data_IF_332231146907
#
_entry.id   IF_332231146907
#
_cell.length_a   1.000
_cell.length_b   1.000
_cell.length_c   1.000
_cell.angle_alpha   90.00
_cell.angle_beta   90.00
_cell.angle_gamma   90.00
#
_symmetry.space_group_name_H-M   'P 1'
#
loop_
_entity.id
_entity.type
_entity.pdbx_description
1 polymer ?
#
# COMPACT_ATOMS: atom_id res chain seq x y z
N UNK A 1 -3.14 32.94 3.79
CA UNK A 1 -4.33 33.38 3.96
C UNK A 1 -5.14 32.38 3.94
N UNK A 2 -5.80 31.61 4.64
CA UNK A 2 -6.66 30.21 4.29
C UNK A 2 -7.78 30.84 4.09
N UNK A 3 -8.82 30.82 2.93
CA UNK A 3 -10.21 31.67 2.94
C UNK A 3 -11.07 30.50 3.26
N UNK A 4 -11.82 31.47 3.95
CA UNK A 4 -12.96 30.79 4.95
C UNK A 4 -14.38 30.30 4.23
N UNK A 5 -13.97 30.18 3.01
CA UNK A 5 -15.28 29.16 2.09
C UNK A 5 -14.67 27.44 1.89
N UNK A 6 -14.57 26.94 2.62
CA UNK A 6 -14.58 25.72 2.39
C UNK A 6 -15.93 25.22 1.28
N UNK A 7 -15.83 25.55 0.43
CA UNK A 7 -17.33 25.24 -0.49
C UNK A 7 -17.20 23.70 -0.80
N UNK A 8 -16.26 23.02 -0.22
CA UNK A 8 -16.42 21.22 -0.26
C UNK A 8 -17.66 20.37 0.59
N UNK A 9 -18.47 21.23 1.77
CA UNK A 9 -19.40 21.02 1.99
C UNK A 9 -21.29 21.41 0.82
N UNK A 10 -20.85 22.87 0.46
CA UNK A 10 -21.51 22.79 -0.69
C UNK A 10 -21.52 21.25 -2.12
N UNK A 11 -20.30 21.10 -2.10
CA UNK A 11 -20.18 20.02 -3.52
C UNK A 11 -21.18 18.71 -3.06
N UNK A 12 -21.89 18.43 -1.82
CA UNK A 12 -22.46 17.55 -1.49
C UNK A 12 -21.89 16.66 -0.25
N UNK A 13 -21.97 14.83 -0.52
CA UNK A 13 -21.56 14.00 0.20
C UNK A 13 -21.67 12.55 -0.36
N UNK A 14 -20.85 11.84 -0.07
CA UNK A 14 -21.30 10.23 -0.91
C UNK A 14 -21.09 9.42 0.37
N UNK A 15 -21.86 8.32 0.60
CA UNK A 15 -21.94 6.92 1.07
C UNK A 15 -21.62 5.70 0.52
N UNK A 16 -20.82 4.69 0.91
CA UNK A 16 -21.18 3.25 0.31
C UNK A 16 -21.52 2.45 1.20
N UNK A 17 -22.17 1.13 0.66
CA UNK A 17 -22.89 0.40 1.04
C UNK A 17 -22.56 -1.00 0.60
N UNK A 18 -22.30 -1.98 1.17
CA UNK A 18 -21.86 -1.94 2.56
C UNK A 18 -20.27 -1.43 2.90
N UNK A 19 -20.22 -1.04 3.98
CA UNK A 19 -19.40 -0.71 4.66
C UNK A 19 -18.45 -1.84 4.81
N UNK A 20 -17.31 -1.33 5.51
CA UNK A 20 -16.69 -2.42 5.96
C UNK A 20 -15.71 -2.99 5.94
N UNK A 21 -14.97 -4.19 6.37
CA UNK A 21 -13.80 -4.89 5.74
C UNK A 21 -14.43 -6.14 4.83
N UNK A 22 -13.09 -6.30 4.04
CA UNK A 22 -13.79 -7.30 2.74
C UNK A 22 -12.73 -8.35 2.86
N UNK A 23 -12.56 -9.23 2.60
CA UNK A 23 -11.46 -10.48 1.91
C UNK A 23 -10.70 -9.98 0.88
N UNK A 24 -9.36 -10.01 0.58
CA UNK A 24 -8.34 -9.82 -0.70
C UNK A 24 -8.40 -9.87 -1.99
N UNK A 25 -9.32 -10.18 -3.26
CA UNK A 25 -9.57 -10.95 -4.24
C UNK A 25 -10.93 -11.44 -4.31
N UNK A 26 -11.93 -10.68 -3.23
CA UNK A 26 -13.04 -11.06 -3.09
C UNK A 26 -13.91 -10.64 -4.25
N UNK A 27 -15.26 -11.39 -4.73
CA UNK A 27 -15.82 -10.38 -5.05
C UNK A 27 -16.98 -9.50 -4.57
N UNK A 28 -17.25 -8.71 -4.67
CA UNK A 28 -18.44 -7.77 -3.46
C UNK A 28 -18.79 -7.31 -4.30
N UNK A 29 -20.41 -6.96 -4.54
CA UNK A 29 -21.12 -5.87 -5.00
C UNK A 29 -21.38 -4.35 -3.90
N UNK A 30 -20.84 -3.09 -4.40
CA UNK A 30 -20.71 -2.19 -3.62
C UNK A 30 -21.95 -0.93 -4.04
N UNK A 31 -22.81 -0.20 -3.79
CA UNK A 31 -23.65 1.28 -4.03
C UNK A 31 -22.90 2.08 -3.47
N UNK A 32 -22.32 2.71 -4.09
CA UNK A 32 -21.68 4.15 -3.77
C UNK A 32 -22.79 5.50 -4.44
N UNK A 33 -23.66 5.93 -3.86
CA UNK A 33 -24.09 7.27 -3.67
C UNK A 33 -23.56 8.45 -3.47
N UNK A 34 -23.31 9.35 -4.38
CA UNK A 34 -23.25 10.45 -3.90
C UNK A 34 -24.76 11.31 -4.33
N UNK A 35 -24.83 12.08 -2.82
CA UNK A 35 -25.80 13.28 -3.05
C UNK A 35 -25.39 15.17 -2.64
N UNK A 36 -25.69 15.38 -4.11
CA UNK A 36 -25.44 16.76 -4.37
C UNK A 36 -26.05 17.67 -3.47
N UNK A 37 -24.57 18.60 -2.68
CA UNK A 37 -25.08 19.81 -2.44
C UNK A 37 -25.88 20.77 -2.50
N UNK A 38 -25.38 22.30 -2.14
CA UNK A 38 -26.41 23.23 -2.42
C UNK A 38 -26.17 23.39 -3.40
N UNK A 39 -24.81 23.31 -4.32
CA UNK A 39 -24.70 23.55 -5.71
C UNK A 39 -25.21 22.83 -6.84
N UNK A 40 -26.02 21.77 -6.29
CA UNK A 40 -25.96 20.70 -7.35
C UNK A 40 -24.96 20.54 -8.59
N UNK A 41 -25.27 19.67 -9.57
CA UNK A 41 -24.42 20.04 -10.87
C UNK A 41 -25.06 20.16 -11.91
N UNK A 42 -24.52 21.10 -12.37
CA UNK A 42 -25.05 21.66 -13.85
C UNK A 42 -25.10 21.16 -14.90
N UNK A 43 -25.45 21.37 -15.85
CA UNK A 43 -25.40 20.50 -17.65
C UNK A 43 -23.62 20.45 -17.90
N UNK A 44 -23.62 19.33 -18.03
CA UNK A 44 -21.90 19.57 -18.74
C UNK A 44 -21.15 19.21 -17.57
N UNK A 45 -21.78 19.44 -16.05
CA UNK A 45 -20.71 18.96 -14.83
C UNK A 45 -20.46 17.64 -15.00
N UNK A 46 -19.79 17.31 -13.86
CA UNK A 46 -19.36 15.66 -13.95
C UNK A 46 -18.82 15.19 -12.52
N UNK A 47 -18.48 14.08 -12.53
CA UNK A 47 -18.39 13.62 -11.05
C UNK A 47 -17.13 12.68 -11.59
N UNK A 48 -16.01 12.29 -10.59
CA UNK A 48 -15.12 11.73 -10.83
C UNK A 48 -14.46 10.83 -9.44
N UNK A 49 -14.93 9.27 -9.51
CA UNK A 49 -14.70 8.68 -8.46
C UNK A 49 -12.93 7.71 -8.83
N UNK A 50 -12.27 8.27 -7.81
CA UNK A 50 -10.85 8.00 -8.44
C UNK A 50 -10.34 7.28 -7.46
N UNK A 51 -9.87 6.23 -7.76
CA UNK A 51 -8.70 5.00 -7.24
C UNK A 51 -6.94 5.76 -7.57
N UNK A 52 -6.32 5.54 -6.41
CA UNK A 52 -5.36 4.78 -6.78
C UNK A 52 -4.53 3.79 -7.48
N UNK A 53 -3.23 4.60 -7.94
CA UNK A 53 -2.60 3.88 -8.93
C UNK A 53 -2.23 2.46 -8.76
N UNK A 54 -1.53 2.70 -7.44
CA UNK A 54 -1.16 1.10 -7.09
C UNK A 54 -2.24 0.19 -6.40
N UNK A 55 -3.07 -0.55 -7.82
CA UNK A 55 -4.11 -1.39 -7.00
C UNK A 55 -4.26 -2.61 -8.45
N UNK A 56 -4.54 -3.58 -8.09
CA UNK A 56 -5.12 -4.28 -9.02
C UNK A 56 -6.41 -4.58 -9.20
N UNK A 57 -7.52 -3.79 -8.19
CA UNK A 57 -8.84 -4.45 -8.58
C UNK A 57 -9.48 -4.37 -9.75
N UNK A 58 -10.37 -5.19 -10.56
CA UNK A 58 -10.73 -5.33 -11.66
C UNK A 58 -11.61 -4.27 -11.96
N UNK A 59 -11.59 -3.96 -13.27
CA UNK A 59 -11.29 -3.11 -14.12
C UNK A 59 -12.87 -2.87 -14.32
N UNK A 60 -13.08 -2.02 -13.98
CA UNK A 60 -14.76 -1.48 -14.14
C UNK A 60 -15.27 -1.65 -15.89
N UNK A 61 -16.35 -2.15 -16.13
CA UNK A 61 -17.02 -2.51 -17.63
C UNK A 61 -18.49 -2.28 -17.46
N UNK A 62 -18.97 -2.17 -18.45
CA UNK A 62 -20.63 -1.41 -18.76
C UNK A 62 -20.93 -2.38 -19.36
N UNK A 63 -20.80 -3.09 -20.53
CA UNK A 63 -21.49 -3.99 -21.51
C UNK A 63 -22.20 -5.23 -21.24
N UNK A 64 -21.52 -5.99 -20.19
CA UNK A 64 -21.78 -7.47 -20.00
C UNK A 64 -22.20 -7.62 -18.48
N UNK A 65 -23.62 -7.63 -18.65
CA UNK A 65 -24.48 -7.30 -17.04
C UNK A 65 -23.91 -8.75 -16.21
N UNK A 66 -23.54 -9.54 -16.82
CA UNK A 66 -23.54 -11.16 -15.98
C UNK A 66 -22.05 -11.30 -15.57
N UNK A 67 -21.00 -10.70 -16.57
CA UNK A 67 -19.45 -10.77 -16.32
C UNK A 67 -19.14 -10.18 -15.05
N UNK A 68 -18.18 -10.43 -14.34
CA UNK A 68 -17.27 -9.81 -13.13
C UNK A 68 -16.92 -7.86 -13.62
N UNK A 69 -16.96 -7.17 -12.49
CA UNK A 69 -16.72 -5.89 -12.30
C UNK A 69 -17.83 -5.00 -13.58
N UNK A 70 -18.80 -5.55 -13.59
CA UNK A 70 -20.05 -4.38 -14.06
C UNK A 70 -20.55 -3.73 -13.42
N UNK A 71 -20.48 -2.31 -14.19
CA UNK A 71 -20.93 -1.02 -13.54
C UNK A 71 -22.18 -0.40 -14.27
N UNK A 72 -23.20 0.07 -13.01
CA UNK A 72 -24.03 1.13 -13.16
C UNK A 72 -23.57 2.12 -13.01
N UNK A 73 -24.70 3.13 -13.29
CA UNK A 73 -24.74 4.85 -13.22
C UNK A 73 -25.98 5.06 -12.84
N UNK A 74 -27.01 5.87 -12.06
CA UNK A 74 -28.37 6.24 -12.25
C UNK A 74 -28.38 7.52 -11.64
N UNK A 75 -28.86 8.78 -12.05
CA UNK A 75 -29.51 9.81 -11.53
C UNK A 75 -30.67 9.97 -10.93
N UNK A 76 -30.93 10.19 -9.41
CA UNK A 76 -32.27 9.67 -8.89
C UNK A 76 -33.80 10.76 -9.85
N UNK A 77 -32.85 11.91 -10.71
CA UNK A 77 -33.97 12.50 -10.93
C UNK A 77 -34.05 12.59 -12.52
N UNK A 78 -33.35 11.33 -13.26
CA UNK A 78 -33.68 10.56 -14.44
C UNK A 78 -32.62 11.76 -15.54
N UNK A 79 -31.80 12.74 -15.27
CA UNK A 79 -30.38 12.95 -15.65
C UNK A 79 -30.10 12.06 -17.09
N UNK A 80 -29.49 12.34 -17.60
CA UNK A 80 -28.80 11.50 -18.63
C UNK A 80 -27.12 11.65 -18.49
N UNK A 81 -26.75 10.51 -17.92
CA UNK A 81 -25.40 10.38 -17.66
C UNK A 81 -24.39 9.93 -18.86
N UNK A 82 -23.74 10.31 -19.14
CA UNK A 82 -22.34 9.57 -19.86
C UNK A 82 -20.85 9.21 -19.02
N UNK A 83 -20.60 7.70 -18.96
CA UNK A 83 -20.04 7.29 -18.21
C UNK A 83 -18.77 6.71 -19.33
N UNK A 84 -17.31 6.51 -18.34
CA UNK A 84 -16.23 5.97 -18.42
C UNK A 84 -15.74 5.90 -17.49
N UNK A 85 -14.49 4.33 -18.41
CA UNK A 85 -13.39 4.38 -17.49
C UNK A 85 -12.51 4.08 -17.86
N UNK A 86 -11.54 5.05 -17.33
CA UNK A 86 -9.85 5.45 -17.93
C UNK A 86 -8.87 5.08 -16.25
N UNK A 87 -7.21 4.40 -16.77
CA UNK A 87 -6.78 3.82 -15.69
C UNK A 87 -5.92 4.96 -15.45
N UNK A 88 -5.78 6.13 -16.39
CA UNK A 88 -4.87 7.45 -16.17
C UNK A 88 -5.82 9.02 -16.74
N UNK A 89 -6.42 9.08 -16.27
CA UNK A 89 -7.76 10.04 -16.28
C UNK A 89 -7.70 11.00 -15.08
N UNK A 90 -6.80 11.10 -14.18
CA UNK A 90 -6.34 12.07 -12.83
C UNK A 90 -5.33 12.06 -12.37
N UNK A 91 -5.05 13.04 -11.66
CA UNK A 91 -3.65 13.80 -11.24
C UNK A 91 -3.50 12.51 -10.04
N UNK A 92 -2.03 12.06 -10.62
CA UNK A 92 -1.25 10.75 -10.01
C UNK A 92 -0.82 11.69 -8.28
N UNK A 93 -1.46 10.20 -7.27
CA UNK A 93 -1.06 9.19 -7.40
C UNK A 93 -2.80 8.65 -7.56
N UNK A 94 -3.85 9.22 -7.82
CA UNK A 94 -5.47 9.35 -7.78
C UNK A 94 -5.63 8.82 -9.16
N UNK A 95 -5.30 8.00 -10.75
CA UNK A 95 -5.07 7.80 -11.58
C UNK A 95 -6.33 7.25 -12.10
N UNK A 96 -6.55 6.19 -11.57
CA UNK A 96 -8.22 5.31 -12.09
C UNK A 96 -8.97 6.00 -12.12
N UNK A 97 -9.96 6.37 -12.92
CA UNK A 97 -11.11 7.07 -12.79
C UNK A 97 -12.06 6.54 -13.58
N UNK A 98 -13.70 6.51 -12.66
CA UNK A 98 -14.67 6.47 -13.18
C UNK A 98 -15.22 7.85 -13.31
N UNK A 99 -15.29 8.29 -14.45
CA UNK A 99 -15.76 9.46 -14.99
C UNK A 99 -17.61 9.34 -15.47
N UNK A 100 -18.07 10.56 -14.68
CA UNK A 100 -19.73 10.44 -14.81
C UNK A 100 -19.65 11.44 -15.17
N UNK A 101 -20.15 12.10 -16.44
CA UNK A 101 -20.97 13.57 -17.16
C UNK A 101 -22.83 13.58 -16.77
N UNK A 102 -22.99 14.57 -16.80
CA UNK A 102 -24.36 15.15 -17.05
C UNK A 102 -24.01 15.71 -18.71
N UNK A 103 -25.22 14.65 -19.37
CA UNK A 103 -25.06 14.98 -20.61
C UNK A 103 -26.85 15.63 -20.97
N UNK A 104 -27.68 15.66 -20.82
CA UNK A 104 -29.10 16.00 -20.42
C UNK A 104 -29.37 16.31 -18.85
N UNK A 105 -29.60 17.34 -18.71
CA UNK A 105 -30.40 17.46 -17.37
C UNK A 105 -29.18 18.13 -16.49
N UNK A 106 -29.87 18.18 -15.30
CA UNK A 106 -28.51 18.35 -14.06
C UNK A 106 -29.59 18.07 -12.49
N UNK A 107 -28.52 17.99 -11.70
CA UNK A 107 -28.66 17.94 -10.22
C UNK A 107 -28.97 19.24 -9.47
N UNK A 108 -29.99 18.37 -8.62
CA UNK A 108 -30.47 19.84 -7.82
C UNK A 108 -29.66 19.71 -6.23
N UNK A 109 -29.95 20.47 -5.47
CA UNK A 109 -29.30 19.70 -4.05
C UNK A 109 -30.41 18.75 -3.80
N UNK A 110 -29.58 17.21 -2.70
CA UNK A 110 -30.75 16.76 -2.65
C UNK A 110 -31.10 15.19 -3.80
N UNK A 111 -30.47 15.64 -4.91
CA UNK A 111 -30.30 14.74 -6.21
C UNK A 111 -29.14 14.08 -5.86
N UNK A 112 -29.60 12.41 -6.49
CA UNK A 112 -28.55 11.20 -6.61
C UNK A 112 -28.26 10.99 -7.86
N UNK A 113 -26.78 10.46 -7.62
CA UNK A 113 -25.53 10.11 -8.52
C UNK A 113 -25.74 8.30 -7.96
N UNK A 114 -26.34 7.57 -8.15
CA UNK A 114 -26.18 6.57 -7.80
C UNK A 114 -24.91 4.83 -8.46
N UNK A 115 -23.68 4.84 -8.27
CA UNK A 115 -23.27 3.73 -8.57
C UNK A 115 -22.84 2.50 -8.04
N UNK A 116 -23.30 1.65 -8.95
CA UNK A 116 -23.03 0.18 -8.87
C UNK A 116 -22.24 -0.50 -8.86
N UNK A 117 -21.00 -0.92 -7.92
CA UNK A 117 -19.78 -1.57 -8.33
C UNK A 117 -19.85 -2.81 -8.23
N UNK A 118 -20.09 -3.73 -9.12
CA UNK A 118 -19.97 -5.46 -9.40
C UNK A 118 -21.68 -5.65 -9.18
N UNK A 119 -22.87 -5.06 -9.81
CA UNK A 119 -24.16 -4.91 -9.99
C UNK A 119 -24.88 -5.89 -9.99
N UNK A 120 -24.74 -6.90 -9.62
CA UNK A 120 -25.46 -7.94 -9.16
C UNK A 120 -26.96 -8.24 -9.87
N UNK A 121 -27.52 -7.58 -10.14
CA UNK A 121 -28.93 -7.09 -10.98
C UNK A 121 -29.31 -8.57 -12.23
N UNK A 122 -27.92 -7.67 -13.20
CA UNK A 122 -27.50 -8.45 -14.15
C UNK A 122 -27.14 -10.03 -14.43
N UNK A 123 -26.76 -10.36 -12.71
CA UNK A 123 -25.83 -11.67 -12.76
C UNK A 123 -24.19 -11.66 -12.70
N UNK A 124 -23.94 -10.47 -12.52
CA UNK A 124 -22.99 -10.14 -12.24
C UNK A 124 -22.34 -10.60 -10.96
N UNK A 125 -20.67 -11.37 -10.80
CA UNK A 125 -20.09 -12.23 -9.20
C UNK A 125 -19.97 -10.89 -8.51
N UNK A 126 -19.33 -10.10 -8.95
CA UNK A 126 -19.65 -8.33 -8.12
C UNK A 126 -17.94 -8.03 -8.63
N UNK A 127 -17.45 -6.94 -7.98
CA UNK A 127 -16.30 -5.96 -8.12
C UNK A 127 -15.11 -7.20 -7.79
N UNK A 128 -14.06 -7.18 -8.28
CA UNK A 128 -12.67 -8.21 -7.92
C UNK A 128 -12.19 -7.41 -6.98
N UNK A 129 -12.06 -6.92 -6.03
CA UNK A 129 -11.40 -6.36 -4.97
C UNK A 129 -9.53 -6.90 -5.15
N UNK A 130 -8.63 -5.86 -4.81
CA UNK A 130 -6.99 -6.04 -4.87
C UNK A 130 -6.88 -6.87 -4.28
N UNK A 131 -5.76 -7.73 -4.47
CA UNK A 131 -5.12 -9.04 -3.96
C UNK A 131 -4.39 -8.98 -2.51
N UNK A 132 -4.21 -7.39 -2.69
CA UNK A 132 -3.18 -7.17 -1.12
C UNK A 132 -4.27 -5.93 -0.28
N UNK A 133 -4.21 -6.22 0.93
CA UNK A 133 -4.61 -5.51 2.27
C UNK A 133 -4.70 -4.29 1.78
N UNK A 134 -5.04 -3.26 2.19
CA UNK A 134 -5.48 -2.08 2.80
C UNK A 134 -6.18 -1.51 3.28
N UNK A 135 -5.69 -0.73 4.48
CA UNK A 135 -6.71 -0.54 6.04
C UNK A 135 -7.71 0.62 5.30
N UNK A 136 -7.48 1.22 4.47
CA UNK A 136 -8.53 2.75 3.74
C UNK A 136 -8.71 2.84 2.51
N UNK A 137 -9.04 1.46 1.54
CA UNK A 137 -9.79 1.79 0.57
C UNK A 137 -10.34 2.65 0.08
N UNK A 138 -9.40 3.74 -0.76
CA UNK A 138 -10.68 5.10 -0.60
C UNK A 138 -11.60 5.22 -2.16
N UNK A 139 -12.82 5.39 -1.99
CA UNK A 139 -13.55 5.55 -2.85
C UNK A 139 -13.47 6.98 -3.34
N UNK A 140 -12.56 8.30 -4.16
CA UNK A 140 -12.11 9.41 -3.85
C UNK A 140 -13.12 10.09 -5.17
N UNK A 141 -13.88 10.62 -4.05
CA UNK A 141 -15.13 11.71 -5.32
C UNK A 141 -14.73 13.03 -5.69
N UNK A 142 -14.63 13.26 -6.63
CA UNK A 142 -14.33 14.75 -6.75
C UNK A 142 -15.26 15.62 -8.20
N UNK A 143 -15.49 16.66 -7.46
CA UNK A 143 -16.84 17.01 -8.16
C UNK A 143 -16.84 18.27 -9.03
N UNK A 144 -17.05 18.23 -10.02
CA UNK A 144 -17.11 19.59 -10.76
C UNK A 144 -18.61 19.84 -10.78
N UNK A 145 -19.36 20.97 -10.17
CA UNK A 145 -20.28 21.34 -10.02
C UNK A 145 -20.83 22.10 -11.36
N UNK A 146 -19.79 23.04 -11.85
CA UNK A 146 -20.14 24.28 -12.43
C UNK A 146 -19.64 23.79 -13.70
N UNK A 147 -19.08 22.63 -14.51
CA UNK A 147 -18.94 22.53 -15.80
C UNK A 147 -17.43 23.20 -16.49
N UNK A 148 -16.58 23.56 -15.26
CA UNK A 148 -15.28 24.37 -15.17
C UNK A 148 -14.05 23.13 -15.62
N UNK A 149 -13.98 22.34 -15.09
CA UNK A 149 -13.19 20.95 -15.19
C UNK A 149 -12.48 21.08 -13.94
N UNK A 150 -12.67 22.01 -13.01
CA UNK A 150 -12.16 22.31 -11.96
C UNK A 150 -12.42 21.18 -10.85
N UNK A 151 -12.37 20.25 -10.24
CA UNK A 151 -12.66 19.19 -9.52
C UNK A 151 -12.23 19.73 -7.88
N UNK A 152 -13.16 19.70 -7.02
CA UNK A 152 -13.18 19.61 -5.90
C UNK A 152 -12.94 18.00 -5.40
N UNK A 153 -12.61 17.62 -4.15
CA UNK A 153 -12.64 16.42 -3.16
C UNK A 153 -13.95 16.86 -2.53
N UNK A 154 -14.80 16.21 -2.36
CA UNK A 154 -15.64 15.86 -0.47
C UNK A 154 -15.28 16.25 0.28
N UNK A 155 -15.70 16.90 1.45
CA UNK A 155 -14.83 16.52 2.49
C UNK A 155 -14.59 15.16 3.17
N UNK A 156 -15.20 14.49 3.37
CA UNK A 156 -15.41 13.26 3.37
C UNK A 156 -15.39 12.21 2.38
N UNK A 157 -14.69 11.28 2.19
CA UNK A 157 -14.29 10.13 1.37
C UNK A 157 -14.73 9.36 1.72
N UNK A 158 -15.48 8.28 0.95
CA UNK A 158 -16.38 6.65 1.38
C UNK A 158 -14.54 5.98 1.30
N UNK A 159 -14.68 5.21 2.33
CA UNK A 159 -13.95 4.30 2.20
C UNK A 159 -14.66 2.51 2.71
N UNK A 160 -13.40 1.37 2.50
CA UNK A 160 -13.51 0.11 2.90
C UNK A 160 -12.40 -0.34 3.16
N UNK A 161 -12.23 -1.41 4.17
CA UNK A 161 -10.77 -1.80 4.54
C UNK A 161 -11.14 -3.39 3.94
N UNK A 162 -9.70 -3.59 3.30
CA UNK A 162 -9.27 -5.19 2.45
C UNK A 162 -8.12 -5.78 3.06
N UNK A 163 -9.15 -6.68 3.64
CA UNK A 163 -8.21 -7.62 4.79
C UNK A 163 -7.59 -9.32 4.57
N UNK A 164 -6.83 -9.91 4.81
CA UNK A 164 -6.50 -10.83 4.32
C UNK A 164 -7.54 -12.19 4.25
N UNK A 165 -7.68 -12.70 3.42
CA UNK A 165 -8.49 -14.40 4.23
C UNK A 165 -7.50 -15.06 4.50
N UNK A 166 -8.40 -16.19 5.06
CA UNK A 166 -7.90 -17.19 5.90
C UNK A 166 -6.82 -17.71 5.27
N UNK A 167 -5.14 -18.08 5.93
CA UNK A 167 -4.68 -18.62 5.84
C UNK A 167 -4.52 -20.12 4.90
N UNK A 168 -4.60 -19.89 3.96
CA UNK A 168 -3.95 -21.42 2.62
C UNK A 168 -3.08 -22.15 2.92
N UNK A 169 -1.70 -21.34 2.96
CA UNK A 169 -0.01 -21.58 3.18
C UNK A 169 0.37 -21.25 4.79
N UNK A 170 1.44 -21.70 4.62
CA UNK A 170 2.29 -21.69 5.82
C UNK A 170 3.85 -21.51 5.59
N UNK A 171 4.34 -20.03 6.44
CA UNK A 171 5.91 -19.32 5.74
C UNK A 171 6.50 -19.86 7.14
N UNK A 172 7.61 -20.61 7.21
CA UNK A 172 8.59 -20.69 8.35
C UNK A 172 9.95 -19.29 7.35
N UNK A 173 10.40 -18.70 7.96
CA UNK A 173 11.72 -17.97 7.50
C UNK A 173 12.55 -17.79 9.01
N UNK A 174 14.00 -18.60 8.49
CA UNK A 174 15.15 -18.29 9.34
C UNK A 174 16.19 -17.39 8.64
N UNK A 175 17.04 -16.79 9.34
CA UNK A 175 18.30 -16.18 8.56
C UNK A 175 18.99 -17.12 7.54
N UNK A 176 19.91 -16.65 6.46
CA UNK A 176 20.21 -17.29 5.52
C UNK A 176 21.32 -18.12 6.65
N UNK A 177 22.12 -16.88 7.19
CA UNK A 177 23.44 -17.67 7.97
C UNK A 177 23.52 -17.07 8.93
N UNK A 178 24.54 -17.91 9.97
CA UNK A 178 24.69 -17.41 11.59
C UNK A 178 26.12 -18.30 11.85
N UNK A 179 26.91 -17.54 12.66
CA UNK A 179 28.11 -18.40 13.12
C UNK A 179 27.83 -19.08 14.31
N UNK A 180 28.77 -20.61 14.60
CA UNK A 180 28.29 -21.54 15.64
C UNK A 180 28.12 -20.33 17.32
N UNK A 181 27.04 -21.00 17.68
CA UNK A 181 26.47 -20.44 19.00
C UNK A 181 26.08 -18.85 18.28
N UNK A 182 25.63 -18.19 17.73
CA UNK A 182 25.22 -17.09 17.29
C UNK A 182 23.79 -17.21 17.40
N UNK A 183 22.98 -16.59 18.52
CA UNK A 183 21.28 -16.49 18.29
C UNK A 183 20.58 -16.00 16.94
N UNK A 184 19.93 -16.59 17.03
CA UNK A 184 18.86 -16.13 16.08
C UNK A 184 17.49 -16.18 16.39
N UNK A 185 16.60 -15.87 15.03
CA UNK A 185 15.37 -16.53 15.23
C UNK A 185 14.40 -17.10 14.06
N UNK A 186 13.41 -18.07 14.54
CA UNK A 186 12.52 -18.26 13.37
C UNK A 186 11.22 -17.98 13.72
N UNK A 187 10.68 -17.45 12.26
CA UNK A 187 9.61 -16.53 11.90
C UNK A 187 8.55 -17.68 11.15
N UNK A 188 7.56 -17.23 11.22
CA UNK A 188 6.33 -17.99 11.20
C UNK A 188 4.93 -17.45 10.79
N UNK A 189 4.68 -17.50 9.92
CA UNK A 189 2.97 -16.80 9.16
C UNK A 189 2.24 -17.78 8.51
N UNK A 190 1.21 -17.33 8.55
CA UNK A 190 -0.13 -17.84 7.75
C UNK A 190 -0.09 -17.30 6.57
N UNK A 191 -0.63 -17.71 5.19
CA UNK A 191 -0.79 -16.70 4.34
C UNK A 191 -2.44 -16.82 3.54
N UNK A 192 -2.95 -15.97 2.91
CA UNK A 192 -3.97 -16.32 2.40
C UNK A 192 -3.80 -16.52 1.02
N UNK A 193 -4.58 -16.93 -0.01
CA UNK A 193 -4.42 -17.18 -0.81
C UNK A 193 -3.72 -16.34 -2.07
N UNK A 194 -3.71 -15.24 -1.67
CA UNK A 194 -2.74 -14.37 -2.75
C UNK A 194 -1.45 -13.38 -1.96
N UNK A 195 -0.59 -14.13 -0.96
CA UNK A 195 0.38 -14.29 0.04
C UNK A 195 0.37 -13.12 0.86
N UNK A 196 -1.19 -12.65 1.59
CA UNK A 196 -1.37 -11.90 2.44
C UNK A 196 -0.86 -12.57 3.66
N UNK A 197 0.14 -12.15 4.42
CA UNK A 197 0.45 -12.66 5.72
C UNK A 197 -1.56 -11.93 6.47
N UNK A 198 -1.98 -13.52 7.01
CA UNK A 198 -2.95 -13.56 7.78
C UNK A 198 -3.10 -13.34 9.65
N UNK A 199 -4.03 -12.64 9.46
CA UNK A 199 -4.50 -12.30 11.21
C UNK A 199 -5.45 -13.34 11.40
N UNK A 200 -6.23 -14.51 10.31
CA UNK A 200 -7.14 -15.38 10.71
C UNK A 200 -6.64 -16.91 10.83
N UNK A 201 -5.49 -16.84 11.49
CA UNK A 201 -4.67 -17.95 12.32
C UNK A 201 -5.70 -18.60 13.32
N UNK A 202 -5.85 -20.17 12.98
CA UNK A 202 -5.70 -20.88 14.58
C UNK A 202 -5.19 -21.75 14.56
N UNK A 203 -4.24 -22.10 14.38
CA UNK A 203 -2.80 -23.29 13.99
C UNK A 203 -1.86 -23.79 15.41
N UNK A 204 -1.65 -24.45 15.84
CA UNK A 204 -0.47 -25.04 16.81
C UNK A 204 0.03 -26.30 16.06
N UNK A 205 1.37 -25.81 15.61
CA UNK A 205 2.39 -26.73 14.96
C UNK A 205 3.29 -27.11 15.79
N UNK A 206 3.71 -28.62 15.93
CA UNK A 206 4.86 -28.81 16.28
C UNK A 206 6.33 -29.02 15.18
N UNK A 207 7.30 -27.98 16.15
CA UNK A 207 8.40 -27.79 15.43
C UNK A 207 9.26 -29.58 15.20
N UNK A 208 10.05 -29.65 14.14
CA UNK A 208 11.07 -30.33 13.70
C UNK A 208 12.16 -29.89 13.14
N UNK A 209 13.56 -29.77 13.78
CA UNK A 209 14.79 -29.43 13.41
C UNK A 209 15.37 -30.61 12.89
N UNK A 210 15.90 -30.09 11.23
CA UNK A 210 17.19 -31.63 10.96
C UNK A 210 18.46 -31.53 12.08
N UNK A 211 18.34 -31.06 13.24
CA UNK A 211 19.49 -31.24 13.83
C UNK A 211 18.82 -30.31 15.21
N UNK A 212 20.13 -30.38 16.40
CA UNK A 212 19.51 -30.10 17.89
C UNK A 212 19.52 -28.61 17.91
N UNK A 213 18.30 -27.85 18.41
CA UNK A 213 18.46 -26.76 18.55
C UNK A 213 18.24 -25.96 19.45
N UNK A 214 19.17 -25.33 20.55
CA UNK A 214 18.76 -25.03 21.79
C UNK A 214 17.81 -23.57 22.06
N UNK A 215 16.99 -23.72 22.42
CA UNK A 215 15.56 -23.04 23.01
C UNK A 215 14.74 -22.69 21.96
N UNK A 216 14.37 -24.06 20.85
CA UNK A 216 13.63 -24.12 20.33
C UNK A 216 12.26 -25.10 20.90
N UNK A 217 11.34 -24.83 21.19
CA UNK A 217 9.75 -25.00 21.96
C UNK A 217 9.31 -26.46 20.86
N UNK A 218 8.63 -27.14 21.45
CA UNK A 218 8.44 -28.56 20.95
C UNK A 218 7.08 -28.05 19.66
N UNK A 219 6.46 -27.15 20.08
CA UNK A 219 5.40 -26.38 19.60
C UNK A 219 4.95 -24.71 19.35
N UNK A 220 4.63 -24.07 18.34
CA UNK A 220 4.24 -22.88 18.17
C UNK A 220 2.81 -22.91 17.77
N UNK A 221 2.14 -21.58 18.21
CA UNK A 221 0.34 -21.46 18.02
C UNK A 221 0.72 -19.95 17.43
N UNK A 222 0.07 -20.08 16.03
CA UNK A 222 -1.15 -18.48 15.73
C UNK A 222 -1.71 -18.93 16.40
N UNK A 223 -2.24 -17.85 17.18
CA UNK A 223 -3.90 -17.65 17.47
C UNK A 223 -4.40 -16.46 16.53
N UNK A 224 -5.66 -16.59 16.87
CA UNK A 224 -7.00 -15.72 15.80
C UNK A 224 -5.93 -13.75 16.55
N UNK A 225 -6.40 -12.94 15.11
CA UNK A 225 -5.56 -11.73 15.70
C UNK A 225 -4.08 -11.54 15.69
N UNK A 226 -3.03 -12.70 15.29
CA UNK A 226 -2.13 -12.29 15.10
C UNK A 226 -1.81 -13.04 13.09
N UNK A 227 -0.76 -11.83 13.09
CA UNK A 227 0.29 -12.43 12.16
C UNK A 227 0.73 -13.15 11.61
N UNK A 228 2.00 -13.21 12.82
CA UNK A 228 2.93 -13.81 12.92
C UNK A 228 3.31 -14.28 14.14
N UNK A 229 4.11 -15.51 14.31
CA UNK A 229 5.11 -15.87 15.64
C UNK A 229 6.53 -15.59 15.34
N UNK A 230 6.78 -15.48 16.25
CA UNK A 230 8.44 -15.19 16.32
C UNK A 230 9.26 -15.65 17.42
N UNK A 231 9.91 -16.85 17.16
CA UNK A 231 10.59 -17.47 18.72
C UNK A 231 12.04 -17.11 18.88
N UNK A 232 12.86 -16.33 19.51
CA UNK A 232 14.00 -15.53 19.18
C UNK A 232 14.93 -16.11 20.51
N UNK A 233 16.08 -16.33 20.66
CA UNK A 233 17.35 -16.85 21.20
C UNK A 233 17.86 -18.34 20.68
N UNK A 234 17.19 -18.51 19.70
CA UNK A 234 16.83 -20.12 19.06
C UNK A 234 18.88 -20.11 18.91
N UNK A 235 19.73 -21.07 19.26
CA UNK A 235 20.97 -21.31 19.01
C UNK A 235 21.60 -22.39 18.41
N UNK A 236 22.32 -22.91 17.71
CA UNK A 236 23.06 -24.24 16.86
C UNK A 236 24.59 -23.45 16.80
N UNK A 237 25.29 -24.92 18.15
CA UNK A 237 26.42 -24.39 18.26
C UNK A 237 27.64 -25.20 16.91
N UNK A 238 27.17 -26.68 16.47
CA UNK A 238 27.51 -27.20 15.40
C UNK A 238 27.77 -26.58 13.91
N UNK A 239 28.76 -26.77 12.77
CA UNK A 239 28.91 -26.26 11.65
C UNK A 239 27.11 -27.03 11.01
N UNK A 240 26.64 -27.21 10.25
CA UNK A 240 26.06 -27.29 8.70
C UNK A 240 24.69 -26.50 8.53
N UNK A 241 23.96 -27.41 8.04
CA UNK A 241 23.07 -26.36 7.59
C UNK A 241 21.33 -27.45 8.63
N UNK A 242 20.65 -25.73 9.32
CA UNK A 242 19.89 -26.50 9.48
C UNK A 242 18.60 -25.96 8.60
N UNK A 243 16.90 -27.21 8.62
CA UNK A 243 15.94 -26.56 8.28
C UNK A 243 14.90 -26.95 9.60
N UNK A 244 13.61 -26.03 9.83
CA UNK A 244 12.86 -26.52 10.94
C UNK A 244 11.61 -26.42 9.85
N UNK A 245 11.29 -27.78 10.25
CA UNK A 245 9.44 -28.24 9.36
C UNK A 245 8.66 -27.91 10.67
N UNK A 246 7.20 -27.17 9.69
CA UNK A 246 5.83 -27.22 10.94
C UNK A 246 5.47 -28.34 10.49
N UNK A 247 4.90 -29.37 11.55
CA UNK A 247 4.16 -30.45 11.50
C UNK A 247 3.01 -30.04 11.76
N UNK A 248 1.63 -30.07 11.11
CA UNK A 248 0.03 -30.13 11.71
C UNK A 248 -0.40 -31.57 12.93
N UNK A 249 -1.67 -31.25 13.17
CA UNK A 249 -2.31 -31.83 14.28
C UNK A 249 -2.14 -33.52 13.69
N UNK A 250 -2.43 -33.68 12.72
CA UNK A 250 -1.95 -35.40 12.14
C UNK A 250 -0.14 -35.71 12.03
N UNK A 251 0.64 -34.71 11.64
CA UNK A 251 2.38 -35.14 11.67
C UNK A 251 2.49 -34.44 10.68
N UNK A 252 1.53 -33.91 9.95
CA UNK A 252 1.89 -33.63 8.18
C UNK A 252 3.05 -32.95 8.32
N UNK A 253 3.83 -32.58 7.35
CA UNK A 253 4.60 -31.08 7.14
C UNK A 253 3.68 -30.32 6.09
N UNK A 254 3.44 -29.01 7.09
CA UNK A 254 2.82 -28.27 5.76
C UNK A 254 3.66 -26.91 5.76
N UNK A 255 4.99 -27.30 6.30
CA UNK A 255 5.82 -26.03 5.90
C UNK A 255 6.90 -26.79 5.93
N UNK A 256 8.28 -26.11 5.16
CA UNK A 256 9.65 -26.18 5.82
C UNK A 256 10.81 -24.55 5.47
N UNK A 257 10.89 -24.18 6.70
CA UNK A 257 11.70 -22.91 6.54
C UNK A 257 12.59 -23.29 5.31
N UNK A 258 13.01 -21.65 5.10
CA UNK A 258 14.52 -21.76 4.19
C UNK A 258 15.81 -22.39 5.06
N UNK A 259 16.81 -22.51 4.33
CA UNK A 259 17.73 -23.53 5.28
C UNK A 259 18.67 -22.07 5.57
N UNK A 260 19.03 -22.63 7.07
CA UNK A 260 19.82 -21.75 7.58
C UNK A 260 21.34 -22.35 7.89
N UNK A 261 22.27 -22.17 6.91
CA UNK A 261 23.86 -21.94 7.19
C UNK A 261 24.64 -21.81 8.83
N UNK A 262 24.78 -22.72 9.09
CA UNK A 262 25.78 -22.68 10.31
C UNK A 262 26.90 -23.05 9.85
N UNK A 263 27.60 -21.93 9.90
CA UNK A 263 29.38 -21.82 9.55
C UNK A 263 30.28 -20.21 10.07
N UNK A 264 31.35 -20.31 10.81
CA UNK A 264 32.15 -19.69 10.90
C UNK A 264 32.63 -18.68 9.54
N UNK A 265 31.90 -17.65 9.31
CA UNK A 265 32.55 -16.67 8.34
C UNK A 265 32.25 -15.16 8.28
N UNK A 266 33.47 -14.22 8.42
CA UNK A 266 33.58 -13.07 8.30
C UNK A 266 31.87 -12.12 7.98
N UNK A 267 31.57 -12.36 6.53
CA UNK A 267 30.48 -12.07 5.82
C UNK A 267 29.14 -12.99 6.54
N UNK A 268 28.06 -11.96 6.80
CA UNK A 268 27.04 -12.77 6.77
C UNK A 268 25.93 -11.91 5.44
N UNK A 269 24.40 -12.53 5.09
CA UNK A 269 23.75 -12.06 4.05
C UNK A 269 22.60 -11.87 5.14
N UNK A 270 21.95 -10.85 4.66
CA UNK A 270 20.78 -10.29 5.16
C UNK A 270 19.65 -10.10 3.82
N UNK A 271 18.28 -10.00 4.67
CA UNK A 271 17.51 -9.87 3.62
C UNK A 271 16.76 -8.35 3.26
N UNK A 272 16.86 -7.44 2.05
CA UNK A 272 16.27 -6.39 2.14
C UNK A 272 15.74 -5.58 1.30
N UNK A 273 14.60 -5.39 1.54
CA UNK A 273 13.41 -4.51 0.33
C UNK A 273 14.06 -2.86 0.71
N UNK A 274 14.57 -2.41 -0.20
CA UNK A 274 14.93 -1.00 0.13
C UNK A 274 14.57 -0.18 -1.41
N UNK A 275 13.38 -0.66 -1.88
CA UNK A 275 12.69 0.42 -2.40
C UNK A 275 11.01 0.12 -2.46
N UNK A 276 10.39 0.40 -1.51
CA UNK A 276 9.13 0.32 -1.43
C UNK A 276 8.79 2.05 -0.96
N UNK A 277 7.09 1.86 -1.23
CA UNK A 277 5.99 3.29 -1.20
C UNK A 277 5.07 3.35 -0.46
N UNK A 278 4.71 4.41 0.12
CA UNK A 278 3.38 4.59 1.32
C UNK A 278 2.38 5.72 0.36
N UNK A 279 1.25 5.52 1.01
CA UNK A 279 0.13 6.21 0.62
C UNK A 279 0.36 7.44 0.53
N UNK A 280 0.99 8.58 1.22
CA UNK A 280 1.87 9.75 1.09
C UNK A 280 2.55 10.08 -0.12
N UNK A 281 2.80 9.00 -0.78
CA UNK A 281 3.34 8.93 -2.43
C UNK A 281 2.71 8.19 -3.12
N UNK A 282 2.93 7.11 -3.71
CA UNK A 282 2.23 6.44 -4.91
C UNK A 282 1.64 5.56 -4.69
N UNK A 283 2.13 5.00 -3.54
CA UNK A 283 1.85 3.50 -2.66
C UNK A 283 0.36 3.49 -2.17
N UNK A 284 0.28 2.26 -1.37
CA UNK A 284 -0.97 2.19 -0.53
C UNK A 284 -0.69 1.81 1.54
N UNK A 285 -1.83 2.49 1.83
CA UNK A 285 -1.17 2.12 3.48
C UNK A 285 -0.37 3.46 4.34
N UNK A 286 -0.01 3.58 5.50
CA UNK A 286 0.67 4.90 5.77
C UNK A 286 1.93 3.97 6.07
N UNK A 287 3.18 4.93 5.51
CA UNK A 287 4.46 5.13 6.24
C UNK A 287 4.98 4.37 7.03
N UNK A 288 4.35 4.01 8.31
CA UNK A 288 4.26 3.52 9.69
C UNK A 288 3.79 2.39 9.10
N UNK A 289 2.71 1.75 8.48
CA UNK A 289 1.98 0.43 8.32
C UNK A 289 3.21 -0.21 7.02
N UNK A 290 3.83 0.51 6.33
CA UNK A 290 4.90 0.28 5.68
C UNK A 290 6.54 -0.63 6.59
N UNK A 291 6.87 0.17 7.37
CA UNK A 291 7.86 -0.40 8.55
C UNK A 291 7.42 -1.29 9.26
N UNK A 292 6.52 -0.98 9.10
CA UNK A 292 5.75 -2.39 10.12
C UNK A 292 5.48 -3.80 10.07
N UNK A 293 5.27 -3.67 8.67
CA UNK A 293 5.09 -5.03 7.50
C UNK A 293 6.49 -5.80 7.41
N UNK A 294 7.67 -4.48 6.84
CA UNK A 294 8.71 -4.89 6.49
C UNK A 294 9.17 -5.84 8.06
N UNK A 295 9.30 -5.26 8.89
CA UNK A 295 9.95 -5.75 10.05
C UNK A 295 8.92 -6.70 10.79
N UNK A 296 7.75 -6.99 11.15
CA UNK A 296 7.19 -7.61 11.76
C UNK A 296 6.18 -8.78 11.11
N UNK A 297 6.19 -8.76 9.55
CA UNK A 297 5.24 -9.48 8.75
C UNK A 297 6.33 -10.19 7.65
N UNK A 298 7.27 -9.63 6.70
CA UNK A 298 7.61 -9.66 6.11
C UNK A 298 9.08 -10.22 6.53
N UNK A 299 9.61 -9.98 7.26
CA UNK A 299 11.06 -10.32 8.45
C UNK A 299 11.84 -9.74 7.79
N UNK A 300 11.95 -9.22 6.73
CA UNK A 300 13.51 -8.42 6.40
C UNK A 300 14.04 -8.03 7.37
N UNK A 301 15.36 -8.12 7.07
CA UNK A 301 16.22 -7.45 7.82
C UNK A 301 16.38 -5.79 7.60
N UNK A 302 16.78 -5.62 6.22
CA UNK A 302 16.38 -3.96 6.15
C UNK A 302 15.56 -3.49 4.87
N UNK A 303 15.30 -2.26 5.04
CA UNK A 303 14.23 -1.53 4.49
C UNK A 303 14.55 -0.35 4.16
N UNK A 304 14.20 0.26 3.03
CA UNK A 304 13.80 1.74 2.63
C UNK A 304 12.92 2.34 2.01
N UNK A 305 12.31 3.33 2.52
CA UNK A 305 11.27 4.15 1.86
C UNK A 305 11.96 4.95 1.13
N UNK A 306 10.88 4.59 -0.09
CA UNK A 306 11.97 5.28 -1.36
C UNK A 306 10.05 6.24 -2.53
N UNK A 307 10.02 7.04 -1.56
CA UNK A 307 8.60 7.53 -2.51
C UNK A 307 9.43 8.63 -3.64
N UNK A 308 8.64 9.09 -4.30
CA UNK A 308 9.11 9.89 -5.47
C UNK A 308 9.05 11.14 -4.46
N UNK A 309 10.30 11.94 -5.02
CA UNK A 309 10.85 13.71 -4.50
C UNK A 309 9.90 14.94 -4.72
N UNK A 310 8.99 14.70 -5.54
CA UNK A 310 8.14 15.01 -6.43
C UNK A 310 6.66 15.39 -5.67
N UNK A 311 6.28 14.02 -4.96
CA UNK A 311 5.58 13.81 -3.67
C UNK A 311 5.25 14.00 -2.25
N UNK A 312 6.66 14.33 -2.11
CA UNK A 312 7.11 14.47 -0.51
C UNK A 312 7.25 15.62 -0.60
N UNK A 313 5.92 16.16 0.35
CA UNK A 313 6.19 17.11 1.34
C UNK A 313 7.16 17.53 2.47
N UNK A 314 7.53 18.77 2.91
CA UNK A 314 8.87 19.26 3.75
C UNK A 314 7.88 18.22 4.94
N UNK A 315 6.37 18.28 5.77
CA UNK A 315 5.90 17.79 6.81
C UNK A 315 6.57 16.42 6.34
N UNK A 316 5.96 15.93 5.47
CA UNK A 316 6.56 14.18 4.89
C UNK A 316 7.73 13.68 5.43
N UNK A 317 8.53 14.82 4.56
CA UNK A 317 9.99 14.50 4.74
C UNK A 317 10.57 14.43 6.27
N UNK A 318 10.18 15.28 7.22
CA UNK A 318 10.56 15.26 8.39
C UNK A 318 9.70 13.84 9.13
N UNK A 319 8.47 13.55 8.90
CA UNK A 319 7.74 12.18 9.48
C UNK A 319 8.44 10.96 9.18
N UNK A 320 9.09 11.35 7.66
CA UNK A 320 9.55 9.83 7.05
C UNK A 320 11.41 9.24 8.01
N UNK A 321 12.07 10.32 8.06
CA UNK A 321 13.06 10.75 9.05
C UNK A 321 12.89 10.08 10.29
N UNK A 322 11.92 10.95 10.96
CA UNK A 322 11.38 10.13 12.20
C UNK A 322 10.83 8.59 12.45
N UNK A 323 10.68 8.56 11.54
CA UNK A 323 9.92 7.01 11.27
C UNK A 323 11.23 5.87 10.82
N UNK A 324 12.05 6.33 10.19
CA UNK A 324 13.69 5.70 9.90
C UNK A 324 14.01 5.56 10.79
N UNK A 325 14.48 6.38 12.45
CA UNK A 325 15.23 6.35 13.16
C UNK A 325 13.99 5.68 14.05
N UNK A 326 12.63 5.87 14.36
CA UNK A 326 12.39 5.38 15.13
C UNK A 326 11.93 3.33 15.14
N UNK A 327 12.41 2.95 13.59
CA UNK A 327 12.16 1.69 13.81
C UNK A 327 13.82 0.92 13.47
N UNK A 328 14.95 1.90 13.14
CA UNK A 328 15.91 1.84 13.49
C UNK A 328 16.85 0.63 14.78
N UNK A 329 16.87 -0.77 14.64
CA UNK A 329 17.13 -1.36 15.93
C UNK A 329 18.14 -2.15 15.41
N UNK A 330 19.48 -1.66 15.39
CA UNK A 330 20.86 -1.90 15.37
C UNK A 330 21.07 -3.26 15.57
N UNK A 331 21.40 -4.23 14.65
CA UNK A 331 21.53 -5.60 14.76
C UNK A 331 20.45 -6.98 14.63
N UNK A 332 18.92 -6.13 14.44
CA UNK A 332 18.09 -6.58 14.48
C UNK A 332 17.30 -6.47 13.11
N UNK A 333 16.67 -4.72 12.83
CA UNK A 333 15.93 -4.62 11.77
C UNK A 333 16.82 -3.17 11.29
N UNK A 334 17.64 -2.86 10.02
CA UNK A 334 18.06 -1.48 10.18
C UNK A 334 17.25 -1.00 9.06
N UNK A 335 16.64 0.62 9.04
CA UNK A 335 16.38 1.50 8.23
C UNK A 335 17.25 2.53 7.60
N UNK A 336 16.74 2.30 5.89
CA UNK A 336 17.80 3.36 5.11
C UNK A 336 16.82 4.51 5.09
N UNK A 337 17.29 5.51 5.99
CA UNK A 337 16.92 6.96 5.35
C UNK A 337 17.33 7.61 3.99
N UNK A 338 16.26 7.83 3.07
CA UNK A 338 16.17 8.16 1.69
C UNK A 338 14.99 8.60 0.95
N UNK A 339 14.83 8.86 -0.52
CA UNK A 339 13.89 8.81 -1.08
C UNK A 339 14.33 8.64 -2.42
N UNK A 340 13.31 8.59 -3.14
CA UNK A 340 13.59 8.11 -4.66
C UNK A 340 13.88 9.93 -6.11
N UNK A 341 14.77 10.17 -5.83
CA UNK A 341 14.84 10.99 -7.24
C UNK A 341 14.27 11.20 -8.18
N UNK A 342 13.21 11.31 -8.85
CA UNK A 342 12.20 11.22 -9.84
C UNK A 342 12.45 12.00 -11.00
N UNK A 343 13.91 12.14 -11.85
CA UNK A 343 13.39 12.76 -12.81
C UNK A 343 12.93 12.14 -13.90
N UNK A 344 12.63 13.19 -15.05
CA UNK A 344 12.22 12.39 -16.04
C UNK A 344 13.23 11.71 -16.88
N UNK A 345 12.83 10.63 -17.47
CA UNK A 345 13.42 9.65 -18.26
C UNK A 345 14.86 10.84 -19.42
N UNK A 346 14.59 11.78 -19.73
CA UNK A 346 15.29 12.67 -20.66
C UNK A 346 16.37 13.47 -19.76
N UNK A 347 16.14 13.34 -18.36
CA UNK A 347 17.26 14.02 -17.39
C UNK A 347 17.92 13.48 -16.29
N UNK A 348 17.76 12.15 -16.97
CA UNK A 348 18.46 10.97 -16.16
C UNK A 348 17.42 9.79 -15.79
N UNK A 349 15.85 10.21 -15.55
CA UNK A 349 15.31 8.98 -15.24
C UNK A 349 15.70 8.70 -13.73
N UNK A 350 14.60 7.72 -12.79
CA UNK A 350 14.78 7.72 -11.38
C UNK A 350 16.05 6.95 -10.43
N UNK A 351 16.52 7.43 -9.49
CA UNK A 351 17.55 7.31 -8.59
C UNK A 351 17.34 7.36 -7.26
N UNK A 352 17.24 6.39 -6.94
CA UNK A 352 16.97 5.91 -5.22
C UNK A 352 18.67 6.46 -4.51
N UNK A 353 18.17 7.91 -3.65
CA UNK A 353 19.08 8.01 -2.70
C UNK A 353 19.29 7.47 -0.98
N UNK A 354 20.05 6.80 -0.63
CA UNK A 354 20.33 6.24 0.47
C UNK A 354 21.14 6.78 1.57
N UNK A 355 20.60 7.88 2.41
CA UNK A 355 21.58 8.65 3.00
C UNK A 355 22.11 7.26 4.52
N UNK A 356 23.11 7.67 5.33
CA UNK A 356 23.98 7.18 5.95
C UNK A 356 23.29 7.26 7.61
N UNK A 357 22.49 8.48 7.65
CA UNK A 357 21.78 9.18 8.76
C UNK A 357 20.60 9.68 8.79
N UNK A 358 20.11 10.36 8.99
CA UNK A 358 18.35 11.00 8.67
C UNK A 358 19.17 12.28 9.28
N UNK A 359 17.86 13.54 8.92
CA UNK A 359 18.09 14.54 8.38
C UNK A 359 18.78 15.37 7.66
N UNK A 360 19.43 14.69 6.45
CA UNK A 360 19.86 15.36 5.61
C UNK A 360 18.46 15.68 4.79
N UNK A 361 19.19 17.29 3.74
CA UNK A 361 18.56 17.56 2.68
C UNK A 361 17.78 16.56 1.75
N UNK A 362 16.37 16.99 1.36
CA UNK A 362 15.41 16.19 0.38
C UNK A 362 16.18 17.00 -0.85
N UNK A 363 16.73 16.80 -1.63
CA UNK A 363 16.62 17.53 -3.58
C UNK A 363 15.84 16.78 -4.67
N UNK A 364 14.94 18.02 -4.97
CA UNK A 364 13.99 17.68 -5.48
C UNK A 364 14.43 17.34 -7.20
N UNK A 365 13.80 16.76 -7.90
CA UNK A 365 14.05 17.07 -9.60
C UNK A 365 12.49 17.71 -9.96
N UNK A 366 11.59 17.82 -9.15
CA UNK A 366 10.80 19.11 -9.53
C UNK A 366 9.40 19.18 -8.13
N UNK A 367 8.81 20.30 -7.92
CA UNK A 367 7.05 20.33 -7.16
C UNK A 367 6.31 20.06 -7.95
N UNK A 368 6.05 19.28 -8.65
CA UNK A 368 5.15 18.69 -9.93
C UNK A 368 4.15 18.53 -8.89
N UNK A 369 4.38 17.89 -7.70
CA UNK A 369 3.13 17.30 -6.55
C UNK A 369 3.21 18.05 -5.22
N UNK A 370 4.08 19.01 -5.07
CA UNK A 370 4.18 19.53 -4.24
C UNK A 370 4.38 21.18 -3.57
N UNK A 371 3.23 21.91 -3.06
CA UNK A 371 2.37 22.80 -3.42
C UNK A 371 3.33 24.30 -2.72
N UNK A 372 4.25 23.48 -1.58
CA UNK A 372 5.18 24.20 -0.83
C UNK A 372 6.44 24.88 -1.80
N UNK A 373 6.76 25.98 -2.01
CA UNK A 373 7.83 26.43 -3.27
C UNK A 373 8.62 26.93 -2.39
N UNK A 374 8.81 26.88 -1.07
CA UNK A 374 9.83 27.29 -0.16
C UNK A 374 10.84 27.08 -0.11
N UNK A 375 11.49 25.59 -0.83
CA UNK A 375 12.53 25.20 -0.99
C UNK A 375 12.62 24.67 -2.49
N UNK A 376 12.61 25.45 -3.59
CA UNK A 376 12.49 25.41 -4.76
C UNK A 376 13.99 25.59 -5.72
N UNK A 377 14.70 26.78 -4.41
CA UNK A 377 16.07 26.83 -5.19
C UNK A 377 17.24 25.83 -4.67
N UNK A 378 16.59 24.38 -3.90
CA UNK A 378 17.45 23.42 -3.47
C UNK A 378 17.17 22.50 -4.35
N UNK A 379 16.52 22.60 -5.76
CA UNK A 379 15.65 21.62 -6.83
C UNK A 379 17.25 21.26 -7.74
N UNK A 380 16.75 20.01 -8.01
CA UNK A 380 18.43 19.64 -8.97
C UNK A 380 17.45 18.70 -10.62
N UNK A 381 17.30 19.25 -11.46
CA UNK A 381 16.64 18.43 -12.31
C UNK A 381 17.17 18.10 -13.18
N UNK A 382 18.72 17.29 -13.17
CA UNK A 382 19.00 16.59 -13.80
C UNK A 382 19.83 15.58 -12.73
N UNK A 383 20.11 14.45 -13.19
CA UNK A 383 21.13 13.67 -12.66
C UNK A 383 22.17 13.87 -12.25
N UNK A 384 22.89 14.63 -13.53
CA UNK A 384 24.18 15.47 -13.39
C UNK A 384 24.22 16.17 -11.44
N UNK A 385 22.93 17.02 -12.00
CA UNK A 385 22.92 17.89 -10.96
C UNK A 385 23.18 17.52 -9.37
N UNK A 386 22.26 16.16 -9.89
CA UNK A 386 21.89 15.56 -7.99
C UNK A 386 22.90 14.98 -7.64
N UNK A 387 24.19 14.26 -9.13
CA UNK A 387 25.42 13.64 -8.22
C UNK A 387 26.18 14.62 -7.99
N UNK A 388 26.37 16.34 -8.52
CA UNK A 388 26.96 17.25 -7.96
C UNK A 388 26.65 17.75 -6.86
N UNK A 389 25.28 17.45 -6.85
CA UNK A 389 24.64 18.45 -5.02
C UNK A 389 25.00 16.79 -4.32
N UNK A 390 25.20 16.10 -4.48
CA UNK A 390 25.36 15.15 -3.45
C UNK A 390 26.66 14.78 -3.50
N UNK A 391 27.76 15.39 -3.86
CA UNK A 391 29.25 15.06 -4.21
C UNK A 391 29.85 15.27 -2.27
N UNK A 392 30.73 14.59 -2.02
CA UNK A 392 30.88 14.37 -0.37
C UNK A 392 29.96 14.22 0.31
N UNK A 393 28.37 14.16 -0.24
CA UNK A 393 27.57 13.40 1.21
C UNK A 393 27.73 12.27 1.21
N UNK A 394 27.55 11.48 2.51
CA UNK A 394 27.34 10.03 3.28
C UNK A 394 26.19 9.70 2.69
N UNK A 395 25.90 9.43 1.28
CA UNK A 395 25.14 8.71 0.58
C UNK A 395 25.28 7.53 -0.31
N UNK A 396 24.47 6.85 -0.19
CA UNK A 396 24.32 5.77 -1.37
C UNK A 396 23.11 6.23 -2.67
N UNK A 397 23.97 6.38 -3.99
CA UNK A 397 22.73 6.64 -5.30
C UNK A 397 22.40 5.25 -6.21
N UNK A 398 21.59 4.80 -5.77
CA UNK A 398 21.30 3.75 -7.05
C UNK A 398 20.44 3.96 -8.09
N UNK A 399 20.75 3.28 -9.03
CA UNK A 399 19.85 3.51 -10.64
C UNK A 399 19.16 2.14 -10.84
#
# INVERSE_FOLDING_TARGET
>A
MEHPYDGRAAMGRAEITPAGAFEAGSFVSFTLTYTAGTYGIDDTGSLKIVHRFASDMGRPQFDDPAAPNYVTVEASNGATLEVRYDVKQNVRPWDKTLYIKVVRGFLREGDKIVVRFGDPRGGSPGMRLQTFCEERFEFRVLVDAFATYRYLALAEQPTIAIVPGPPVTWTAVLPTLRRPGQPFALAVRGEDRWGNPSDRCDAVFTLRASRPVRGLPERVALAPGRFAARIEGLVVDEPGDLVVELLDAEGRVVAVSNPLRIADRERIAWWADIHGQSEETIGTNSARAYFTFARDRAFLDVTGHQGNDFQITRAFWRRLNELTAEFDEPGRFVTLPGYEWSGNTGLGGDRNVFFAREGRPIRRSSHALVEDLSDLDSDVTTAEELFAALAGEDCLVIA
#
